data_IF_361419343174
#
_entry.id   IF_361419343174
#
_cell.length_a   1.000
_cell.length_b   1.000
_cell.length_c   1.000
_cell.angle_alpha   90.00
_cell.angle_beta   90.00
_cell.angle_gamma   90.00
#
_symmetry.space_group_name_H-M   'P 1'
#
loop_
_entity.id
_entity.type
_entity.pdbx_description
1 polymer ?
#
# COMPACT_ATOMS: atom_id res chain seq x y z
N UNK A 1 64.35 -24.97 -19.13
CA UNK A 1 63.48 -25.74 -18.73
C UNK A 1 62.36 -25.28 -19.31
N UNK A 2 61.08 -25.68 -19.67
CA UNK A 2 59.56 -25.15 -19.68
C UNK A 2 59.68 -24.05 -20.32
N UNK A 3 59.14 -23.96 -21.97
CA UNK A 3 57.76 -23.47 -22.87
C UNK A 3 56.40 -22.89 -22.15
N UNK A 4 56.11 -22.08 -22.53
CA UNK A 4 54.66 -21.87 -23.09
C UNK A 4 54.19 -20.13 -23.03
N UNK A 5 54.16 -20.06 -24.81
CA UNK A 5 53.09 -20.08 -25.34
C UNK A 5 51.98 -18.92 -25.16
N UNK A 6 51.84 -17.34 -26.24
CA UNK A 6 50.84 -16.94 -26.56
C UNK A 6 49.60 -17.59 -25.80
N UNK A 7 48.24 -16.72 -25.67
CA UNK A 7 47.24 -16.29 -26.28
C UNK A 7 46.34 -15.03 -26.67
N UNK A 8 45.96 -14.39 -27.37
CA UNK A 8 45.23 -13.00 -27.40
C UNK A 8 43.84 -13.43 -27.33
N UNK A 9 43.13 -12.71 -26.31
CA UNK A 9 41.16 -13.01 -26.52
C UNK A 9 40.99 -11.21 -25.85
N UNK A 10 40.01 -10.50 -26.64
CA UNK A 10 39.27 -9.94 -26.84
C UNK A 10 38.72 -9.95 -25.75
N UNK A 11 37.47 -9.06 -25.60
CA UNK A 11 36.42 -8.29 -24.96
C UNK A 11 35.39 -9.19 -24.73
N UNK A 12 34.91 -8.45 -23.67
CA UNK A 12 34.12 -9.22 -22.86
C UNK A 12 33.22 -7.78 -22.45
N UNK A 13 32.24 -7.09 -22.56
CA UNK A 13 31.23 -5.93 -22.29
C UNK A 13 31.22 -6.09 -20.76
N UNK A 14 30.93 -5.79 -19.89
CA UNK A 14 30.38 -5.59 -18.55
C UNK A 14 29.38 -4.75 -18.43
N UNK A 15 28.78 -4.90 -19.87
CA UNK A 15 27.12 -4.36 -19.25
C UNK A 15 26.62 -4.90 -18.07
N UNK A 16 27.09 -4.10 -16.98
CA UNK A 16 25.84 -3.72 -15.87
C UNK A 16 24.92 -4.03 -15.87
N UNK A 17 23.88 -4.59 -16.46
CA UNK A 17 22.52 -4.23 -16.70
C UNK A 17 22.38 -4.79 -15.16
N UNK A 18 21.75 -3.30 -14.92
CA UNK A 18 21.04 -3.23 -13.37
C UNK A 18 19.76 -3.79 -14.10
N UNK A 19 19.45 -4.99 -13.22
CA UNK A 19 18.69 -5.41 -13.08
C UNK A 19 17.49 -4.94 -12.37
N UNK A 20 16.55 -3.55 -13.09
CA UNK A 20 15.14 -3.39 -12.17
C UNK A 20 14.75 -4.70 -11.49
N UNK A 21 15.37 -4.68 -9.87
CA UNK A 21 14.39 -5.45 -9.23
C UNK A 21 12.81 -5.25 -9.19
N UNK A 22 12.14 -5.51 -9.94
CA UNK A 22 10.99 -5.79 -10.39
C UNK A 22 10.20 -6.72 -9.50
N UNK A 23 10.07 -5.44 -7.84
CA UNK A 23 9.20 -5.98 -7.01
C UNK A 23 7.95 -6.64 -7.38
N UNK A 24 7.28 -7.24 -6.38
CA UNK A 24 6.01 -8.24 -6.82
C UNK A 24 5.20 -6.49 -6.74
N UNK A 25 3.79 -6.66 -7.27
CA UNK A 25 3.16 -5.37 -6.97
C UNK A 25 2.88 -5.67 -5.65
N UNK A 26 2.76 -6.58 -4.78
CA UNK A 26 2.11 -6.79 -3.43
C UNK A 26 3.77 -6.19 -2.57
N UNK A 27 4.77 -6.12 -3.03
CA UNK A 27 5.65 -5.87 -2.08
C UNK A 27 5.50 -4.57 -1.40
N UNK A 28 5.59 -4.35 0.24
CA UNK A 28 5.17 -3.40 0.95
C UNK A 28 6.62 -3.50 1.66
N UNK A 29 7.50 -2.69 1.83
CA UNK A 29 9.13 -2.67 2.37
C UNK A 29 8.94 -3.06 4.22
N UNK A 30 9.61 -3.18 4.90
CA UNK A 30 9.53 -3.45 6.10
C UNK A 30 9.14 -1.55 6.94
N UNK A 31 10.09 -0.75 5.95
CA UNK A 31 9.85 0.59 6.88
C UNK A 31 8.57 1.32 6.51
N UNK A 32 8.19 0.72 4.91
CA UNK A 32 6.82 1.41 4.88
C UNK A 32 5.83 0.43 5.42
N UNK A 33 6.03 -0.31 5.92
CA UNK A 33 4.73 -1.48 6.58
C UNK A 33 4.76 -0.57 8.09
N UNK A 34 5.92 -0.21 8.99
CA UNK A 34 5.84 0.36 10.32
C UNK A 34 5.52 1.45 10.12
N UNK A 35 6.03 3.03 9.22
CA UNK A 35 5.77 4.07 9.56
C UNK A 35 4.81 4.86 8.27
N UNK A 36 3.97 3.87 7.50
CA UNK A 36 3.01 4.51 6.55
C UNK A 36 1.95 5.25 7.34
N UNK A 37 1.42 4.80 8.49
CA UNK A 37 0.48 5.07 9.29
C UNK A 37 0.85 6.01 10.99
N UNK A 38 2.47 6.26 10.39
CA UNK A 38 2.32 7.08 11.70
C UNK A 38 1.78 8.33 11.98
N UNK A 39 1.42 8.55 13.03
CA UNK A 39 0.18 9.88 13.86
C UNK A 39 -1.03 9.44 14.12
N UNK A 40 -1.29 7.94 13.54
CA UNK A 40 -2.77 7.75 13.98
C UNK A 40 -3.30 6.97 15.58
N UNK A 41 -2.12 6.51 16.08
CA UNK A 41 -2.25 6.35 17.06
C UNK A 41 -0.75 6.04 17.97
N UNK A 42 -0.32 6.13 19.28
CA UNK A 42 0.78 5.74 19.93
C UNK A 42 1.93 4.20 19.21
N UNK A 43 0.76 3.10 19.00
CA UNK A 43 1.34 2.26 18.20
C UNK A 43 0.73 2.22 17.30
N UNK A 44 0.64 3.23 16.08
CA UNK A 44 0.13 2.58 14.58
C UNK A 44 0.15 1.27 13.98
N UNK A 45 -0.93 0.66 13.36
CA UNK A 45 -1.13 -0.54 13.09
C UNK A 45 -0.28 -0.26 11.47
N UNK A 46 0.28 -1.98 11.36
CA UNK A 46 1.49 -2.24 10.18
C UNK A 46 0.48 -1.96 9.06
N UNK A 47 1.22 -1.24 7.94
CA UNK A 47 1.08 -1.51 6.34
C UNK A 47 1.01 -3.12 6.24
N UNK A 48 0.00 -3.65 5.82
CA UNK A 48 0.07 -4.94 5.00
C UNK A 48 0.33 -5.09 3.26
N UNK A 49 -1.02 -4.44 2.95
CA UNK A 49 -1.22 -3.72 1.28
C UNK A 49 -1.90 -2.44 1.29
N UNK A 50 -1.33 -2.06 0.36
CA UNK A 50 -1.94 -0.62 -0.40
C UNK A 50 -2.44 -0.57 -2.06
N UNK A 51 -3.38 -0.65 -2.64
CA UNK A 51 -3.34 -0.06 -3.81
C UNK A 51 -2.88 1.37 -4.49
N UNK A 52 -2.61 2.77 -3.83
CA UNK A 52 -1.90 3.72 -4.08
C UNK A 52 -0.35 3.31 -4.37
N UNK A 53 0.16 2.40 -4.57
CA UNK A 53 1.63 2.54 -3.73
C UNK A 53 2.31 3.21 -5.64
N UNK A 54 1.73 3.18 -6.64
CA UNK A 54 2.36 3.19 -7.47
C UNK A 54 2.09 5.06 -8.00
N UNK A 55 1.00 5.29 -7.39
CA UNK A 55 0.42 6.92 -7.69
C UNK A 55 1.13 7.57 -7.10
N UNK A 56 1.35 7.25 -5.55
CA UNK A 56 2.12 7.78 -4.59
C UNK A 56 3.01 7.00 -3.71
N UNK A 57 4.23 6.78 -3.84
CA UNK A 57 5.19 5.96 -3.42
C UNK A 57 6.02 6.47 -2.49
N UNK A 58 5.57 5.57 -1.22
CA UNK A 58 6.45 5.78 0.31
C UNK A 58 7.39 6.50 0.17
N UNK A 59 8.06 7.52 0.88
CA UNK A 59 9.35 7.81 0.90
C UNK A 59 9.66 8.20 2.18
N UNK A 60 10.73 7.41 2.35
CA UNK A 60 11.10 7.63 3.63
C UNK A 60 11.59 9.21 4.14
N UNK A 61 11.57 9.73 4.97
CA UNK A 61 12.26 11.01 5.36
C UNK A 61 13.19 10.68 5.50
N UNK A 62 14.54 11.63 5.15
CA UNK A 62 15.98 11.50 5.28
C UNK A 62 16.56 12.94 6.05
N UNK A 63 17.67 12.43 6.54
CA UNK A 63 18.31 13.65 6.99
C UNK A 63 18.29 14.05 8.78
N UNK A 64 18.68 14.87 9.13
CA UNK A 64 18.53 15.49 10.30
C UNK A 64 17.23 16.07 11.07
N UNK A 65 16.38 16.29 9.89
CA UNK A 65 15.28 16.93 10.36
C UNK A 65 14.20 15.99 9.40
N UNK A 66 14.72 14.53 9.32
CA UNK A 66 13.60 13.64 9.10
C UNK A 66 12.25 13.22 9.92
N UNK A 67 11.15 14.06 9.91
CA UNK A 67 10.57 13.61 10.89
C UNK A 67 9.21 13.03 9.86
N UNK A 68 8.72 11.99 10.39
CA UNK A 68 7.58 11.05 9.83
C UNK A 68 6.24 12.28 9.73
N UNK A 69 6.01 12.12 8.41
CA UNK A 69 4.82 12.30 8.06
C UNK A 69 3.51 11.88 9.09
N UNK A 70 3.31 12.61 9.52
CA UNK A 70 2.21 12.07 10.47
C UNK A 70 0.60 11.94 9.88
N UNK A 71 0.07 11.10 9.95
CA UNK A 71 -1.60 10.52 9.30
C UNK A 71 -2.37 10.86 10.16
N UNK A 72 -3.39 11.91 10.03
CA UNK A 72 -4.99 11.82 10.85
C UNK A 72 -6.03 11.16 10.04
N UNK A 73 -6.62 10.24 10.18
CA UNK A 73 -7.46 9.65 9.83
C UNK A 73 -8.99 10.62 10.18
N UNK A 74 -9.76 10.75 8.96
CA UNK A 74 -10.92 11.73 9.12
C UNK A 74 -12.11 10.82 8.43
N UNK A 75 -13.44 11.22 8.59
CA UNK A 75 -14.48 10.59 7.83
C UNK A 75 -14.65 11.01 6.90
N UNK A 76 -15.15 9.82 6.18
CA UNK A 76 -15.51 10.65 4.72
C UNK A 76 -16.96 11.21 4.60
N UNK A 77 -17.11 12.33 3.67
CA UNK A 77 -18.22 13.02 4.07
C UNK A 77 -18.53 13.70 2.69
N UNK A 78 -19.30 13.61 2.03
CA UNK A 78 -19.92 14.15 0.65
C UNK A 78 -19.56 13.84 -0.48
N UNK A 79 -19.32 12.04 -0.04
CA UNK A 79 -18.96 11.48 -1.33
C UNK A 79 -19.65 10.67 -1.73
N UNK A 80 -19.99 9.79 -3.03
CA UNK A 80 -20.82 9.11 -3.73
C UNK A 80 -21.07 7.85 -2.82
N UNK A 81 -19.30 7.25 -2.29
CA UNK A 81 -19.78 6.05 -1.46
C UNK A 81 -20.44 5.92 0.22
N UNK A 82 -21.00 7.04 0.59
CA UNK A 82 -21.74 7.60 2.00
C UNK A 82 -22.95 6.98 1.69
N UNK A 83 -23.19 7.26 -0.24
CA UNK A 83 -25.27 6.62 -0.59
C UNK A 83 -25.08 4.89 -0.59
N UNK A 84 -24.03 4.86 -1.13
CA UNK A 84 -24.09 3.30 -0.98
C UNK A 84 -23.85 2.24 0.22
N UNK A 85 -22.67 2.86 0.76
CA UNK A 85 -22.01 2.56 1.58
C UNK A 85 -23.26 1.05 2.63
N UNK A 86 -24.00 1.27 3.15
CA UNK A 86 -24.77 0.87 3.93
C UNK A 86 -25.49 -0.54 3.56
N UNK A 87 -25.96 -0.33 2.59
CA UNK A 87 -26.67 -1.02 1.40
C UNK A 87 -26.03 -1.38 0.50
N UNK A 88 -25.12 -1.60 0.08
CA UNK A 88 -24.38 -2.66 -0.72
C UNK A 88 -22.33 -2.41 -0.41
N UNK A 89 -21.84 -1.38 -0.28
CA UNK A 89 -20.14 -1.83 -0.69
C UNK A 89 -20.33 -2.52 0.50
N UNK A 90 -20.48 -1.85 1.95
CA UNK A 90 -19.91 -2.48 3.24
C UNK A 90 -20.44 -3.90 3.58
N UNK A 91 -21.51 -4.21 3.65
CA UNK A 91 -21.68 -5.73 3.20
C UNK A 91 -21.01 -6.48 2.39
N UNK A 92 -20.68 -6.20 1.35
CA UNK A 92 -20.06 -7.25 0.09
C UNK A 92 -19.13 -7.23 -0.10
N UNK A 93 -17.88 -6.17 1.01
CA UNK A 93 -16.93 -6.03 1.44
C UNK A 93 -16.36 -7.08 2.50
N UNK A 94 -17.32 -7.13 3.99
CA UNK A 94 -17.21 -7.89 5.00
C UNK A 94 -17.91 -9.41 4.39
N UNK A 95 -18.75 -9.62 3.47
CA UNK A 95 -19.01 -11.40 3.11
C UNK A 95 -17.75 -11.50 2.08
N UNK A 96 -17.40 -10.59 1.00
CA UNK A 96 -15.90 -11.03 0.27
C UNK A 96 -15.23 -11.81 1.27
N UNK A 97 -14.01 -10.42 2.53
CA UNK A 97 -13.27 -11.09 3.12
C UNK A 97 -14.01 -12.11 3.87
N UNK A 98 -14.78 -12.91 4.46
CA UNK A 98 -15.35 -13.56 4.83
C UNK A 98 -15.49 -14.59 3.91
N UNK A 99 -15.80 -14.59 2.89
CA UNK A 99 -15.60 -16.10 1.73
C UNK A 99 -14.20 -16.02 1.25
N UNK A 100 -13.27 -15.14 1.62
CA UNK A 100 -11.97 -15.19 1.68
C UNK A 100 -10.92 -15.93 2.93
N UNK A 101 -12.07 -16.08 3.38
CA UNK A 101 -11.38 -16.65 4.96
C UNK A 101 -10.11 -15.18 5.56
N UNK A 102 -10.43 -14.18 5.35
CA UNK A 102 -9.46 -13.09 5.81
C UNK A 102 -10.09 -13.16 6.94
N UNK A 103 -8.87 -13.19 8.27
CA UNK A 103 -9.35 -12.77 9.13
C UNK A 103 -9.12 -11.23 9.88
N UNK A 104 -10.12 -10.65 9.46
CA UNK A 104 -10.81 -8.85 9.50
C UNK A 104 -11.49 -8.60 10.81
N UNK A 105 -11.02 -7.78 10.91
CA UNK A 105 -12.06 -7.12 12.26
C UNK A 105 -12.53 -6.03 12.03
N UNK A 106 -12.13 -5.21 11.35
CA UNK A 106 -12.36 -3.68 10.77
C UNK A 106 -12.27 -3.21 9.16
N UNK A 107 -14.00 -2.92 8.85
CA UNK A 107 -14.01 -2.37 7.22
C UNK A 107 -13.96 -1.34 7.94
N UNK A 108 -13.12 0.10 6.98
CA UNK A 108 -13.62 1.46 7.58
C UNK A 108 -13.26 2.60 6.42
N UNK A 109 -14.28 3.40 5.93
CA UNK A 109 -14.16 4.33 4.88
C UNK A 109 -13.73 5.78 5.15
N UNK A 110 -12.53 5.35 5.58
CA UNK A 110 -11.13 6.98 5.64
C UNK A 110 -10.68 7.55 4.49
N UNK A 111 -10.71 8.81 4.80
CA UNK A 111 -9.06 9.38 4.31
C UNK A 111 -8.70 9.75 5.45
N UNK A 112 -6.89 10.31 5.35
CA UNK A 112 -6.12 10.39 5.42
C UNK A 112 -5.55 11.98 5.02
N UNK A 113 -5.88 13.10 6.22
CA UNK A 113 -4.76 14.09 5.86
C UNK A 113 -3.31 13.65 6.58
N UNK A 114 -2.32 13.97 5.79
CA UNK A 114 -0.94 13.59 5.49
C UNK A 114 0.02 15.29 5.73
N UNK A 115 0.75 15.40 6.95
CA UNK A 115 1.35 16.51 6.57
C UNK A 115 2.51 16.56 5.91
N UNK A 116 2.49 17.19 4.62
CA UNK A 116 3.37 17.43 3.74
C UNK A 116 4.25 18.62 4.10
N UNK A 117 5.01 19.09 5.12
CA UNK A 117 5.73 19.83 5.18
C UNK A 117 5.37 21.16 5.32
N UNK A 118 5.76 22.52 5.93
CA UNK A 118 5.91 23.71 5.79
C UNK A 118 4.22 24.34 5.90
N UNK A 119 3.52 23.82 6.78
CA UNK A 119 2.53 23.92 7.25
C UNK A 119 1.27 23.67 6.23
N UNK A 120 1.59 22.75 5.63
CA UNK A 120 0.31 22.23 4.28
C UNK A 120 0.20 20.94 4.50
N UNK A 121 -0.93 20.53 4.84
CA UNK A 121 -1.12 19.09 4.68
C UNK A 121 -2.14 19.14 3.89
N UNK A 122 -2.24 17.86 2.91
CA UNK A 122 -2.72 17.37 1.85
C UNK A 122 -4.07 15.59 1.94
N UNK A 123 -5.32 16.25 1.83
CA UNK A 123 -6.46 15.07 2.23
C UNK A 123 -5.84 13.95 1.09
N UNK A 124 -5.76 12.86 1.45
CA UNK A 124 -5.64 11.86 0.55
C UNK A 124 -7.02 11.24 -0.32
N UNK A 125 -7.19 10.26 -1.37
CA UNK A 125 -8.64 10.05 -1.75
C UNK A 125 -8.89 9.01 -0.62
N UNK A 126 -10.44 8.66 -0.98
CA UNK A 126 -10.85 7.80 -0.24
C UNK A 126 -10.48 6.58 -0.33
N UNK A 127 -10.50 6.26 1.37
CA UNK A 127 -9.94 4.53 1.71
C UNK A 127 -10.60 3.84 2.12
N UNK A 128 -11.16 2.58 1.74
CA UNK A 128 -11.62 1.53 2.75
C UNK A 128 -10.49 0.69 2.83
N UNK A 129 -10.40 1.11 4.11
CA UNK A 129 -9.20 0.36 5.31
C UNK A 129 -9.52 -0.29 5.99
N UNK A 130 -9.33 -1.49 6.24
CA UNK A 130 -9.39 -2.81 6.71
C UNK A 130 -8.50 -3.30 7.33
N UNK A 131 -9.00 -3.57 8.95
CA UNK A 131 -7.96 -4.12 9.40
C UNK A 131 -7.81 -5.44 9.86
N UNK A 132 -6.69 -6.24 9.95
CA UNK A 132 -7.15 -7.38 10.10
C UNK A 132 -5.64 -7.93 11.41
N UNK A 133 -6.41 -9.35 11.92
CA UNK A 133 -5.07 -9.86 12.66
C UNK A 133 -3.92 -9.93 12.42
N UNK A 134 -2.92 -9.29 13.29
CA UNK A 134 -1.57 -9.15 13.33
C UNK A 134 -1.42 -10.59 12.60
N UNK A 135 -0.36 -10.31 11.62
CA UNK A 135 0.59 -11.63 11.22
C UNK A 135 -0.41 -12.11 10.19
N UNK A 136 -1.80 -12.29 10.03
CA UNK A 136 -2.77 -13.20 9.53
C UNK A 136 -2.80 -13.51 8.40
N UNK A 137 -2.19 -12.14 7.53
CA UNK A 137 -2.79 -11.94 5.98
C UNK A 137 -1.31 -11.54 5.17
N UNK A 138 -1.07 -12.39 4.29
CA UNK A 138 -0.12 -12.13 3.46
C UNK A 138 -0.26 -11.26 2.28
N UNK A 139 0.98 -10.18 2.27
CA UNK A 139 0.96 -9.27 1.10
C UNK A 139 0.36 -9.79 -0.33
N UNK A 140 -0.05 -11.34 -0.71
CA UNK A 140 -0.08 -11.45 -1.99
C UNK A 140 -1.55 -11.54 -2.12
N UNK A 141 -2.75 -12.13 -0.67
CA UNK A 141 -3.56 -12.45 0.04
C UNK A 141 -4.25 -11.29 -0.30
N UNK A 142 -3.74 -9.95 0.38
CA UNK A 142 -4.01 -8.85 0.32
C UNK A 142 -4.47 -7.93 -0.52
N UNK A 143 -3.32 -8.17 -2.00
CA UNK A 143 -3.82 -7.41 -2.95
C UNK A 143 -4.66 -8.49 -3.69
N UNK A 144 -5.05 -10.01 -3.87
CA UNK A 144 -6.21 -10.08 -4.18
C UNK A 144 -7.12 -9.43 -4.02
N UNK A 145 -7.26 -9.90 -2.45
CA UNK A 145 -8.66 -9.38 -1.92
C UNK A 145 -8.85 -7.96 -1.99
N UNK A 146 -7.55 -7.01 -2.17
CA UNK A 146 -8.06 -5.46 -2.48
C UNK A 146 -8.35 -5.06 -4.22
N UNK A 147 -8.38 -6.12 -4.98
CA UNK A 147 -8.59 -6.08 -6.34
C UNK A 147 -10.05 -6.67 -6.61
N UNK A 148 -10.13 -7.39 -5.79
CA UNK A 148 -11.76 -7.75 -5.77
C UNK A 148 -12.65 -6.83 -5.09
N UNK A 149 -11.71 -5.73 -4.23
CA UNK A 149 -12.75 -4.72 -3.53
C UNK A 149 -13.07 -3.94 -4.68
N UNK A 150 -11.95 -3.38 -5.25
CA UNK A 150 -12.31 -2.51 -6.10
C UNK A 150 -13.58 -2.79 -7.34
N UNK A 151 -13.26 -3.74 -7.52
CA UNK A 151 -14.05 -4.48 -8.58
C UNK A 151 -15.34 -4.23 -8.17
N UNK A 152 -15.91 -4.64 -6.86
CA UNK A 152 -17.54 -4.21 -6.06
C UNK A 152 -17.52 -2.74 -6.48
N UNK A 153 -16.16 -2.33 -5.77
CA UNK A 153 -16.62 -0.56 -6.31
C UNK A 153 -16.69 -0.25 -7.42
N UNK A 154 -16.26 -0.67 -8.49
CA UNK A 154 -16.62 -0.29 -9.84
C UNK A 154 -17.83 -1.05 -10.23
N UNK A 155 -18.55 -1.96 -9.90
CA UNK A 155 -19.67 -2.29 -9.80
C UNK A 155 -20.69 -1.50 -9.54
N UNK A 156 -20.74 -0.62 -8.65
CA UNK A 156 -21.64 0.70 -8.00
C UNK A 156 -20.94 1.95 -8.60
N UNK A 157 -20.01 1.79 -10.09
CA UNK A 157 -19.56 3.00 -10.63
C UNK A 157 -18.80 3.93 -9.33
N UNK A 158 -18.01 3.55 -8.63
CA UNK A 158 -17.14 4.53 -8.11
C UNK A 158 -15.30 3.80 -8.01
N UNK A 159 -14.90 4.70 -8.88
CA UNK A 159 -13.80 4.24 -9.13
C UNK A 159 -12.22 5.34 -8.76
N UNK A 160 -12.47 6.31 -7.90
CA UNK A 160 -11.78 7.10 -6.94
C UNK A 160 -11.74 7.11 -5.50
N UNK A 161 -11.85 5.30 -5.35
CA UNK A 161 -11.23 5.40 -4.11
C UNK A 161 -10.49 4.09 -3.75
N UNK A 162 -9.24 4.06 -2.98
CA UNK A 162 -8.64 2.77 -2.78
C UNK A 162 -8.83 2.46 -1.51
N UNK A 163 -7.58 0.85 -1.84
CA UNK A 163 -7.98 -0.13 -0.82
C UNK A 163 -6.62 -0.13 -0.07
N UNK A 164 -6.51 -0.06 1.55
CA UNK A 164 -5.49 -0.43 2.25
C UNK A 164 -5.75 -1.38 3.22
N UNK A 165 -5.04 -2.52 3.57
CA UNK A 165 -5.02 -3.21 5.13
C UNK A 165 -4.06 -3.35 5.76
N UNK A 166 -4.26 -3.05 7.11
CA UNK A 166 -3.42 -3.15 8.02
C UNK A 166 -3.89 -3.77 9.03
#
# INVERSE_FOLDING_TARGET
MSSDLSYLGIGSNDTASSSSSDLPPYFVSTKEAVFYYAGISPTPPKLVYRTGSDARPFIMPKGLEAYRQLKQARGVFGHALNKVWKTSVGPKVCQLLTTLNVDWATVDGVRFLADKGEGESALSPVVIWIGVRPASLEGKDAYSAAHDILDILHGVDIHDVEVEFR
#
